data_IF_714245240838
#
_entry.id   IF_714245240838
#
_cell.length_a   1.000
_cell.length_b   1.000
_cell.length_c   1.000
_cell.angle_alpha   90.00
_cell.angle_beta   90.00
_cell.angle_gamma   90.00
#
_symmetry.space_group_name_H-M   'P 1'
#
loop_
_entity.id
_entity.type
_entity.pdbx_description
1 polymer ?
#
# COMPACT_ATOMS: atom_id res chain seq x y z
N UNK A 1 -2.64 12.43 -18.02
CA UNK A 1 -2.59 11.01 -17.34
C UNK A 1 -3.93 11.33 -16.28
N UNK A 2 -5.19 10.45 -16.13
CA UNK A 2 -5.83 10.24 -15.32
C UNK A 2 -5.16 10.14 -13.93
N UNK A 3 -5.26 10.31 -12.72
CA UNK A 3 -5.62 9.85 -11.37
C UNK A 3 -5.69 8.70 -11.32
N UNK A 4 -4.76 7.78 -10.72
CA UNK A 4 -4.96 6.73 -9.99
C UNK A 4 -6.22 6.84 -9.05
N UNK A 5 -7.20 5.47 -9.26
CA UNK A 5 -8.12 5.89 -8.62
C UNK A 5 -8.51 4.26 -7.65
N UNK A 6 -7.58 2.98 -7.96
CA UNK A 6 -7.42 1.85 -7.16
C UNK A 6 -6.09 1.32 -7.30
N UNK A 7 -5.89 0.62 -6.29
CA UNK A 7 -4.65 -0.16 -5.41
C UNK A 7 -5.05 -1.44 -5.53
N UNK A 8 -3.96 -1.97 -6.34
CA UNK A 8 -3.68 -3.76 -6.37
C UNK A 8 -2.64 -3.53 -4.88
N UNK A 9 -2.93 -4.09 -4.12
CA UNK A 9 -2.26 -4.11 -2.56
C UNK A 9 -1.91 -5.89 -2.69
N UNK A 10 -0.53 -6.25 -2.40
CA UNK A 10 -0.37 -7.93 -2.15
C UNK A 10 0.74 -8.06 -1.41
N UNK A 11 0.00 -8.85 -0.24
CA UNK A 11 1.25 -9.76 0.74
C UNK A 11 1.71 -11.09 0.30
N UNK A 12 2.97 -11.09 -0.02
CA UNK A 12 3.59 -12.34 -0.42
C UNK A 12 4.71 -12.98 0.77
N UNK A 13 4.55 -14.32 0.42
CA UNK A 13 5.76 -14.85 1.27
C UNK A 13 6.14 -16.32 0.31
N UNK A 14 7.65 -16.31 -0.06
CA UNK A 14 7.66 -17.07 -1.14
C UNK A 14 8.21 -18.32 -0.59
N UNK A 15 7.94 -19.13 0.56
CA UNK A 15 7.93 -20.57 0.73
C UNK A 15 8.89 -21.30 0.93
N UNK A 16 8.90 -22.16 -0.06
CA UNK A 16 10.26 -22.83 -0.08
C UNK A 16 11.33 -22.32 -1.18
N UNK A 17 10.82 -21.39 -2.14
CA UNK A 17 11.29 -20.90 -2.72
C UNK A 17 13.08 -20.03 -2.47
N UNK A 18 13.68 -20.20 -2.94
CA UNK A 18 15.30 -19.15 -2.83
C UNK A 18 14.67 -17.61 -2.86
N UNK A 19 15.13 -17.03 -1.72
CA UNK A 19 14.64 -15.41 -2.03
C UNK A 19 15.41 -14.67 -3.29
N UNK A 20 16.63 -15.18 -3.60
CA UNK A 20 17.30 -14.45 -4.49
C UNK A 20 16.39 -14.78 -6.01
N UNK A 21 15.96 -16.39 -6.11
CA UNK A 21 15.21 -16.51 -7.16
C UNK A 21 13.96 -15.47 -7.13
N UNK A 22 13.38 -15.51 -5.95
CA UNK A 22 11.89 -14.95 -5.82
C UNK A 22 11.97 -13.54 -6.22
N UNK A 23 12.98 -13.15 -5.76
CA UNK A 23 13.62 -11.67 -5.87
C UNK A 23 13.80 -11.53 -7.62
N UNK A 24 14.72 -12.30 -8.14
CA UNK A 24 15.24 -11.90 -9.53
C UNK A 24 13.98 -11.86 -9.92
N UNK A 25 13.13 -13.06 -10.40
CA UNK A 25 11.74 -13.15 -11.24
C UNK A 25 10.76 -11.98 -11.11
N UNK A 26 10.45 -11.62 -9.90
CA UNK A 26 9.95 -10.34 -9.49
C UNK A 26 10.19 -9.29 -9.63
N UNK A 27 11.43 -8.71 -9.76
CA UNK A 27 12.38 -7.75 -10.17
C UNK A 27 12.80 -7.59 -11.52
N UNK A 28 12.80 -8.30 -12.44
CA UNK A 28 12.81 -8.83 -13.75
C UNK A 28 11.63 -9.49 -14.84
N UNK A 29 10.77 -9.98 -14.29
CA UNK A 29 9.96 -10.30 -14.74
C UNK A 29 8.46 -10.21 -14.18
N UNK A 30 8.04 -10.18 -13.62
CA UNK A 30 6.44 -10.28 -12.82
C UNK A 30 6.27 -8.99 -12.27
N UNK A 31 7.04 -7.91 -11.87
CA UNK A 31 7.02 -6.78 -11.57
C UNK A 31 6.74 -5.70 -13.40
N UNK A 32 7.86 -5.95 -14.09
CA UNK A 32 7.61 -5.03 -14.89
C UNK A 32 6.78 -5.39 -16.03
N UNK A 33 6.17 -6.63 -16.12
CA UNK A 33 4.83 -6.99 -17.09
C UNK A 33 3.93 -6.56 -16.56
N UNK A 34 3.77 -5.59 -15.50
CA UNK A 34 2.30 -5.30 -14.64
C UNK A 34 2.54 -3.97 -15.35
N UNK A 35 3.93 -3.13 -15.50
CA UNK A 35 3.46 -2.16 -15.93
C UNK A 35 3.28 -1.66 -17.48
N UNK A 36 3.61 -2.71 -18.12
CA UNK A 36 2.66 -2.88 -19.63
C UNK A 36 1.15 -2.99 -19.78
N UNK A 37 0.61 -3.21 -18.67
CA UNK A 37 -1.11 -2.61 -18.69
C UNK A 37 -1.15 -1.80 -18.87
N UNK A 38 -2.25 -1.52 -19.94
CA UNK A 38 -2.61 0.48 -19.88
C UNK A 38 -3.31 0.18 -18.61
N UNK A 39 -3.25 1.15 -17.76
CA UNK A 39 -3.90 1.86 -16.91
C UNK A 39 -3.45 1.45 -15.58
N UNK A 40 -2.21 0.97 -15.68
CA UNK A 40 -1.41 0.27 -14.42
C UNK A 40 -0.08 1.70 -14.61
N UNK A 41 -0.28 2.01 -13.38
CA UNK A 41 0.72 3.80 -13.91
C UNK A 41 2.09 3.36 -13.07
N UNK A 42 2.13 2.73 -11.72
CA UNK A 42 3.65 2.48 -11.03
C UNK A 42 3.28 1.35 -10.45
N UNK A 43 4.28 0.87 -9.85
CA UNK A 43 4.06 -0.55 -9.02
C UNK A 43 5.26 -0.07 -7.71
N UNK A 44 5.14 -0.47 -6.82
CA UNK A 44 6.33 -0.89 -5.36
C UNK A 44 6.27 -1.64 -4.98
N UNK A 45 7.59 -2.39 -4.38
CA UNK A 45 8.01 -3.94 -3.80
C UNK A 45 8.88 -3.42 -2.40
N UNK A 46 8.34 -3.83 -1.40
CA UNK A 46 8.37 -3.34 0.01
C UNK A 46 8.73 -4.81 0.92
N UNK A 47 10.10 -4.76 1.58
CA UNK A 47 10.27 -5.69 2.83
C UNK A 47 9.61 -5.56 4.09
N UNK A 48 9.20 -6.08 4.70
CA UNK A 48 8.80 -6.22 6.13
C UNK A 48 10.07 -5.12 7.02
N UNK A 49 9.68 -4.46 7.73
CA UNK A 49 10.59 -3.92 8.88
C UNK A 49 10.27 -4.01 10.27
N UNK A 50 9.41 -4.83 10.47
CA UNK A 50 8.42 -5.03 11.59
C UNK A 50 8.90 -6.11 12.60
N UNK A 51 9.34 -7.36 11.44
CA UNK A 51 9.76 -9.10 11.86
C UNK A 51 8.35 -9.86 11.50
N UNK A 52 6.99 -8.97 11.03
CA UNK A 52 6.09 -10.19 10.88
C UNK A 52 6.02 -10.61 9.13
N UNK A 53 4.95 -11.63 9.40
CA UNK A 53 4.68 -12.61 8.09
C UNK A 53 3.57 -11.74 7.86
N UNK A 54 3.22 -11.86 5.98
CA UNK A 54 4.30 -12.24 5.31
C UNK A 54 5.17 -11.44 5.47
N UNK A 55 6.32 -11.40 4.63
CA UNK A 55 7.78 -10.94 4.54
C UNK A 55 7.72 -9.50 3.40
N UNK A 56 6.95 -9.94 2.33
CA UNK A 56 6.65 -8.61 1.26
C UNK A 56 5.62 -8.38 1.13
N UNK A 57 5.52 -7.14 0.82
CA UNK A 57 4.45 -6.16 0.33
C UNK A 57 4.87 -5.23 -1.21
N UNK A 58 3.97 -5.92 -1.90
CA UNK A 58 3.86 -5.26 -3.19
C UNK A 58 2.39 -4.49 -3.26
N UNK A 59 2.50 -2.86 -4.07
CA UNK A 59 1.40 -2.33 -4.91
C UNK A 59 1.09 -1.69 -5.89
N UNK A 60 0.30 -2.10 -6.97
CA UNK A 60 0.14 -1.30 -8.06
C UNK A 60 -0.67 -0.15 -7.87
N UNK A 61 -0.93 1.06 -7.92
CA UNK A 61 -1.35 2.28 -8.58
C UNK A 61 -1.62 1.71 -9.72
N UNK A 62 -3.21 1.61 -9.94
CA UNK A 62 -4.23 1.38 -11.49
C UNK A 62 -5.63 2.77 -11.07
N UNK A 63 -6.16 2.24 -12.43
CA UNK A 63 -7.24 2.85 -13.03
C UNK A 63 -8.46 1.69 -12.28
N UNK A 64 -9.43 2.04 -11.85
CA UNK A 64 -10.61 1.16 -11.61
C UNK A 64 -11.01 0.45 -12.64
N UNK A 65 -11.28 -1.07 -12.64
CA UNK A 65 -11.40 -2.17 -13.95
C UNK A 65 -10.46 -2.69 -14.89
N UNK A 66 -9.28 -1.91 -14.21
CA UNK A 66 -8.38 -2.56 -14.53
C UNK A 66 -7.57 -4.16 -14.86
N UNK A 67 -8.31 -4.89 -13.80
CA UNK A 67 -7.97 -5.94 -13.47
C UNK A 67 -8.57 -6.71 -14.24
N UNK A 68 -10.06 -6.05 -15.02
CA UNK A 68 -10.92 -7.20 -16.11
C UNK A 68 -10.46 -6.71 -17.19
N UNK A 69 -9.58 -6.24 -17.42
CA UNK A 69 -9.21 -5.41 -18.60
C UNK A 69 -9.08 -6.88 -19.39
N UNK A 70 -8.82 -6.28 -20.81
CA UNK A 70 -8.65 -7.80 -21.62
C UNK A 70 -6.80 -7.61 -21.91
N UNK A 71 -6.29 -6.98 -22.14
CA UNK A 71 -4.70 -6.89 -21.96
C UNK A 71 -3.94 -7.33 -20.66
N UNK A 72 -4.90 -7.26 -19.48
CA UNK A 72 -4.43 -7.75 -17.69
C UNK A 72 -4.43 -8.71 -17.69
N UNK A 73 -5.86 -9.55 -18.57
CA UNK A 73 -6.23 -11.27 -18.95
C UNK A 73 -4.76 -11.55 -19.58
N UNK A 74 -4.98 -11.21 -21.00
CA UNK A 74 -3.64 -11.33 -21.96
C UNK A 74 -2.65 -11.56 -21.42
N UNK A 75 -1.97 -11.00 -20.02
CA UNK A 75 -0.66 -11.13 -19.65
C UNK A 75 -0.79 -12.16 -18.43
N UNK A 76 -1.59 -12.79 -18.22
CA UNK A 76 -2.14 -13.72 -17.34
C UNK A 76 -2.00 -15.22 -18.45
N UNK A 77 -2.63 -14.89 -19.75
CA UNK A 77 -2.59 -15.73 -20.40
C UNK A 77 -1.14 -16.13 -21.11
N UNK A 78 -0.20 -15.07 -21.41
CA UNK A 78 1.24 -15.05 -21.61
C UNK A 78 2.08 -15.50 -20.63
N UNK A 79 1.68 -15.75 -19.71
CA UNK A 79 2.51 -16.01 -18.25
C UNK A 79 3.72 -17.06 -18.51
N UNK A 80 5.14 -17.27 -18.41
CA UNK A 80 5.97 -17.92 -18.95
C UNK A 80 5.56 -19.01 -17.77
N UNK A 81 6.27 -20.54 -18.08
CA UNK A 81 6.23 -21.55 -17.29
C UNK A 81 7.05 -21.30 -16.02
N UNK A 82 8.25 -20.40 -16.04
CA UNK A 82 8.75 -19.82 -14.37
C UNK A 82 7.41 -19.16 -13.50
N UNK A 83 7.04 -17.93 -14.52
CA UNK A 83 5.77 -17.51 -13.45
C UNK A 83 4.77 -18.63 -13.50
N UNK A 84 4.16 -19.32 -13.09
CA UNK A 84 3.20 -20.16 -13.02
C UNK A 84 4.23 -20.93 -12.11
N UNK A 85 5.23 -21.37 -12.09
CA UNK A 85 6.15 -22.29 -11.49
C UNK A 85 6.11 -21.83 -9.87
N UNK A 86 6.69 -20.60 -10.00
CA UNK A 86 6.66 -19.66 -8.40
C UNK A 86 5.27 -19.13 -8.19
N UNK A 87 4.10 -18.71 -8.88
CA UNK A 87 3.23 -18.67 -8.46
C UNK A 87 2.39 -19.54 -7.17
N UNK A 88 2.87 -21.22 -8.35
CA UNK A 88 1.99 -21.89 -7.80
C UNK A 88 2.66 -22.85 -6.10
N UNK A 89 3.71 -22.21 -6.36
CA UNK A 89 4.61 -22.46 -4.92
C UNK A 89 4.67 -21.34 -4.06
N UNK A 90 4.10 -20.31 -3.67
CA UNK A 90 4.74 -19.35 -3.04
C UNK A 90 3.66 -20.21 -1.80
N UNK A 91 4.42 -19.42 -0.32
CA UNK A 91 3.68 -20.00 0.99
C UNK A 91 2.46 -19.16 1.22
N UNK A 92 2.84 -18.11 0.57
CA UNK A 92 1.82 -17.02 0.94
C UNK A 92 1.02 -16.70 -0.18
N UNK A 93 0.21 -15.99 -0.72
CA UNK A 93 -0.46 -14.61 -1.25
C UNK A 93 -1.41 -14.27 -1.10
N UNK A 94 -1.52 -13.09 -0.41
CA UNK A 94 -2.72 -12.65 -0.10
C UNK A 94 -3.12 -11.08 -1.18
N UNK A 95 -4.09 -11.10 -1.86
CA UNK A 95 -4.50 -10.63 -2.75
C UNK A 95 -5.38 -9.60 -2.96
N UNK A 96 -5.34 -8.05 -2.71
CA UNK A 96 -6.62 -7.10 -2.16
C UNK A 96 -6.73 -6.24 -3.43
N UNK A 97 -7.78 -5.40 -3.71
CA UNK A 97 -8.22 -4.30 -4.30
C UNK A 97 -8.78 -3.47 -4.10
N UNK A 98 -8.21 -2.53 -3.93
CA UNK A 98 -8.79 -1.06 -3.09
C UNK A 98 -9.06 -0.29 -3.85
N UNK A 99 -10.47 0.49 -3.78
CA UNK A 99 -10.47 1.96 -4.08
C UNK A 99 -9.86 3.30 -3.55
N UNK A 100 -9.47 4.04 -4.07
CA UNK A 100 -9.26 5.23 -3.14
C UNK A 100 -10.75 6.39 -2.55
N UNK A 101 -10.50 6.51 -1.30
CA UNK A 101 -10.74 7.51 -0.89
C UNK A 101 -10.91 8.48 -0.36
N UNK A 102 -9.78 9.11 0.04
CA UNK A 102 -9.08 10.06 0.19
C UNK A 102 -7.41 10.30 0.38
N UNK A 103 -6.65 11.27 -0.41
CA UNK A 103 -5.43 11.53 -0.61
C UNK A 103 -4.71 12.97 -0.08
N UNK A 104 -4.02 13.07 0.80
CA UNK A 104 -4.01 13.93 1.76
C UNK A 104 -1.59 13.80 2.07
N UNK A 105 -1.65 15.41 1.79
CA UNK A 105 -0.37 15.59 1.71
C UNK A 105 0.34 15.01 0.07
N UNK A 106 1.60 15.43 0.52
CA UNK A 106 2.50 15.40 -0.93
C UNK A 106 3.91 14.84 -1.08
N UNK A 107 3.76 14.17 -1.88
CA UNK A 107 5.01 13.77 -2.36
C UNK A 107 6.16 14.51 -2.68
N UNK A 108 6.72 15.13 -1.42
CA UNK A 108 8.35 15.63 -1.36
C UNK A 108 7.93 17.01 -2.64
N UNK A 109 7.00 18.10 -2.12
CA UNK A 109 7.70 19.45 -2.18
C UNK A 109 8.94 20.26 -2.00
N UNK A 110 9.81 19.21 -2.52
CA UNK A 110 11.15 20.21 -3.02
C UNK A 110 10.42 21.47 -4.20
N UNK A 111 10.08 22.69 -4.07
CA UNK A 111 10.23 23.80 -5.02
C UNK A 111 11.02 23.76 -6.04
N UNK A 112 10.59 23.16 -7.27
CA UNK A 112 10.95 23.43 -8.17
C UNK A 112 10.60 23.06 -9.28
N UNK A 113 10.17 24.56 -10.13
CA UNK A 113 8.85 24.65 -10.87
C UNK A 113 9.23 23.39 -12.34
N UNK A 114 8.47 22.47 -12.82
CA UNK A 114 8.44 22.22 -14.52
C UNK A 114 8.97 20.75 -14.25
N UNK A 115 8.52 19.83 -14.10
CA UNK A 115 8.38 18.13 -14.43
C UNK A 115 6.84 17.19 -13.81
N UNK A 116 6.41 16.76 -15.25
CA UNK A 116 5.11 16.35 -14.62
C UNK A 116 5.85 15.10 -14.08
N UNK A 117 5.19 15.25 -12.63
CA UNK A 117 5.65 14.57 -11.86
C UNK A 117 5.50 12.46 -11.86
N UNK A 118 6.26 12.15 -11.71
CA UNK A 118 6.51 10.67 -10.83
C UNK A 118 6.61 10.64 -9.66
N UNK A 119 5.85 10.24 -8.94
CA UNK A 119 5.60 10.46 -7.40
C UNK A 119 7.16 9.66 -6.82
N UNK A 120 7.82 10.35 -6.17
CA UNK A 120 9.03 9.65 -5.97
C UNK A 120 8.38 8.47 -4.99
N UNK A 121 9.63 7.41 -4.94
CA UNK A 121 8.85 5.94 -4.38
C UNK A 121 9.36 6.45 -2.94
N UNK A 122 8.05 6.29 -1.90
CA UNK A 122 8.37 5.99 -0.41
C UNK A 122 9.54 5.33 0.15
N UNK A 123 10.51 5.83 1.07
CA UNK A 123 11.37 5.09 1.66
C UNK A 123 10.96 4.09 2.58
N UNK A 124 9.78 4.50 3.73
CA UNK A 124 8.88 3.38 4.25
C UNK A 124 7.59 3.70 4.35
N UNK A 125 7.04 2.62 4.29
CA UNK A 125 5.52 2.31 4.00
C UNK A 125 5.08 1.92 5.88
N UNK A 126 4.26 2.59 5.74
CA UNK A 126 3.10 1.57 6.79
C UNK A 126 2.01 1.61 6.26
N UNK A 127 1.13 0.48 6.34
CA UNK A 127 0.09 -0.03 5.93
C UNK A 127 -0.94 -0.46 7.22
N UNK A 128 -2.05 0.43 7.61
CA UNK A 128 -2.54 0.29 8.59
C UNK A 128 -4.45 -0.12 7.82
N UNK A 129 -4.66 -1.61 8.06
CA UNK A 129 -5.77 -1.75 7.41
C UNK A 129 -6.81 -2.06 9.11
N UNK A 130 -8.13 -1.51 9.03
CA UNK A 130 -9.37 -1.26 9.99
C UNK A 130 -10.92 -1.60 9.12
N UNK A 131 -11.12 -2.44 10.14
CA UNK A 131 -12.64 -2.42 10.16
C UNK A 131 -13.25 -2.17 11.40
N UNK A 132 -14.69 -1.37 11.41
CA UNK A 132 -15.19 -0.99 12.45
C UNK A 132 -16.74 -1.49 12.11
N UNK A 133 -17.65 -1.39 13.44
CA UNK A 133 -19.36 -1.73 13.21
C UNK A 133 -19.42 -0.53 12.39
N UNK A 134 -20.56 -0.93 11.58
CA UNK A 134 -21.22 0.06 10.38
C UNK A 134 -21.85 1.24 11.27
N UNK A 135 -22.67 1.19 12.23
CA UNK A 135 -22.54 2.44 12.96
C UNK A 135 -21.40 3.57 13.35
N UNK A 136 -19.99 3.21 13.16
CA UNK A 136 -19.09 3.80 13.58
C UNK A 136 -18.31 4.38 12.20
N UNK A 137 -18.73 3.92 10.99
CA UNK A 137 -18.13 4.21 9.93
C UNK A 137 -18.22 6.14 9.53
N UNK A 138 -18.95 6.61 10.35
CA UNK A 138 -19.13 7.84 9.75
C UNK A 138 -18.18 8.54 11.08
N UNK A 139 -17.75 8.36 12.30
CA UNK A 139 -17.06 8.61 13.20
C UNK A 139 -15.57 8.23 13.08
N UNK A 140 -15.37 6.85 12.15
CA UNK A 140 -14.02 6.89 11.24
C UNK A 140 -14.12 7.89 10.40
N UNK A 141 -14.71 7.98 9.48
CA UNK A 141 -14.35 8.87 8.81
C UNK A 141 -14.00 10.33 9.01
N UNK A 142 -14.61 11.06 9.76
CA UNK A 142 -14.21 12.23 10.76
C UNK A 142 -13.01 12.04 11.28
N UNK A 143 -12.97 10.83 12.06
CA UNK A 143 -11.97 11.10 12.85
C UNK A 143 -10.78 11.19 12.04
N UNK A 144 -10.40 10.63 11.16
CA UNK A 144 -9.10 10.32 9.95
C UNK A 144 -9.10 12.08 9.05
N UNK A 145 -10.20 12.54 8.74
CA UNK A 145 -10.28 13.88 8.30
C UNK A 145 -9.70 15.20 9.53
N UNK A 146 -10.63 15.20 10.07
CA UNK A 146 -10.59 15.82 11.54
C UNK A 146 -9.59 16.43 12.45
N UNK A 147 -9.18 14.79 12.57
CA UNK A 147 -8.01 14.87 13.48
C UNK A 147 -6.74 14.01 13.30
N UNK A 148 -6.73 12.72 12.93
CA UNK A 148 -5.64 11.81 12.97
C UNK A 148 -4.95 12.31 11.56
N UNK A 149 -5.25 12.63 10.39
CA UNK A 149 -4.97 13.09 9.26
C UNK A 149 -4.29 14.29 9.57
N UNK A 150 -4.52 15.53 9.81
CA UNK A 150 -3.72 16.69 10.11
C UNK A 150 -2.53 16.76 10.99
N UNK A 151 -2.79 15.63 12.54
CA UNK A 151 -1.72 15.55 13.24
C UNK A 151 -0.62 14.38 13.23
N UNK A 152 -0.93 13.51 11.73
CA UNK A 152 0.18 12.86 11.40
C UNK A 152 0.75 13.34 10.34
N UNK A 153 0.55 14.49 9.52
CA UNK A 153 1.41 15.43 8.32
C UNK A 153 1.93 16.37 9.04
N UNK A 154 1.40 16.84 10.13
CA UNK A 154 2.40 17.50 11.28
C UNK A 154 3.57 17.05 11.28
N UNK A 155 3.94 15.23 11.66
CA UNK A 155 4.86 14.90 12.41
C UNK A 155 6.11 15.27 11.16
N UNK A 156 7.52 15.89 11.39
CA UNK A 156 8.66 15.76 10.75
C UNK A 156 8.69 14.36 9.76
N UNK A 157 8.58 14.30 8.10
CA UNK A 157 9.13 13.00 7.67
C UNK A 157 7.49 12.27 7.20
N UNK A 158 6.72 12.77 8.20
CA UNK A 158 5.24 11.82 7.48
C UNK A 158 4.72 12.69 5.88
N UNK A 159 4.84 11.74 4.98
CA UNK A 159 5.12 12.52 3.74
C UNK A 159 3.73 13.02 2.99
N UNK A 160 2.98 11.59 2.86
CA UNK A 160 1.75 11.50 2.48
C UNK A 160 0.78 10.45 3.30
N UNK A 161 -0.78 10.62 3.52
CA UNK A 161 -1.58 9.37 4.05
C UNK A 161 -2.56 9.59 2.27
N UNK A 162 -2.81 8.33 2.24
CA UNK A 162 -3.94 7.76 1.12
C UNK A 162 -4.83 6.84 1.95
N UNK A 163 -6.01 7.10 1.75
CA UNK A 163 -7.23 6.17 2.03
C UNK A 163 -7.48 5.11 1.65
N UNK A 164 -8.31 3.97 1.59
CA UNK A 164 -9.13 3.07 0.51
C UNK A 164 -9.74 2.34 1.42
N UNK A 165 -10.93 1.86 0.54
CA UNK A 165 -11.87 0.73 0.59
C UNK A 165 -11.85 -0.18 -0.17
N UNK A 166 -11.78 -1.74 0.72
CA UNK A 166 -11.18 -2.96 0.04
C UNK A 166 -12.84 -2.99 -0.88
N UNK A 167 -12.48 -3.69 -2.17
CA UNK A 167 -13.14 -3.97 -2.74
C UNK A 167 -13.29 -5.48 -3.65
N UNK A 168 -12.19 -6.19 -3.23
CA UNK A 168 -11.91 -7.31 -3.64
C UNK A 168 -11.08 -7.95 -2.61
N UNK A 169 -10.95 -8.86 -1.99
CA UNK A 169 -10.02 -9.88 -0.89
C UNK A 169 -10.60 -10.51 -0.04
N UNK A 170 -9.96 -10.48 0.93
CA UNK A 170 -9.83 -10.83 2.50
C UNK A 170 -9.02 -10.36 3.10
N UNK A 171 -9.37 -9.04 3.63
CA UNK A 171 -9.33 -7.89 4.90
C UNK A 171 -10.00 -7.05 5.52
N UNK A 172 -9.72 -6.29 6.68
CA UNK A 172 -10.13 -5.05 7.28
C UNK A 172 -11.00 -3.99 5.80
N UNK A 173 -11.90 -3.90 6.07
CA UNK A 173 -13.11 -2.87 5.43
C UNK A 173 -11.97 -1.69 4.42
N UNK A 174 -11.04 -0.92 5.37
CA UNK A 174 -10.49 -0.29 5.36
C UNK A 174 -8.66 -0.08 5.37
N UNK A 175 -8.33 0.59 4.60
CA UNK A 175 -6.43 0.77 4.20
C UNK A 175 -6.70 1.86 4.64
N UNK A 176 -5.09 2.47 5.18
CA UNK A 176 -4.32 3.74 5.11
C UNK A 176 -3.37 3.54 5.00
N UNK A 177 -2.76 3.82 3.98
CA UNK A 177 -1.36 3.72 3.07
C UNK A 177 -0.50 5.36 3.50
N UNK A 178 0.67 5.03 4.30
CA UNK A 178 1.49 5.89 4.69
C UNK A 178 2.50 6.23 4.34
N UNK A 179 2.96 7.01 3.84
CA UNK A 179 4.37 7.48 3.07
C UNK A 179 5.14 7.83 4.50
N UNK A 180 6.11 7.63 4.50
CA UNK A 180 7.58 8.26 5.21
C UNK A 180 8.45 8.43 4.63
N UNK A 181 9.52 9.19 5.12
CA UNK A 181 10.54 9.41 5.05
C UNK A 181 11.89 8.54 5.87
N UNK A 182 11.70 7.93 6.99
CA UNK A 182 11.72 6.51 7.46
C UNK A 182 11.30 6.35 8.57
N UNK A 183 11.96 5.29 9.60
CA UNK A 183 11.78 4.96 10.60
C UNK A 183 11.74 5.99 11.69
N UNK A 184 12.59 6.77 11.71
CA UNK A 184 12.58 7.61 12.93
C UNK A 184 11.36 8.74 13.17
N UNK A 185 10.61 8.67 12.18
CA UNK A 185 9.00 9.63 12.70
C UNK A 185 8.45 8.66 13.91
N UNK A 186 8.63 7.81 14.16
CA UNK A 186 8.01 6.81 15.02
C UNK A 186 8.16 7.24 16.29
N UNK A 187 9.30 8.12 16.80
CA UNK A 187 10.35 8.53 17.67
C UNK A 187 9.74 9.57 17.69
N UNK A 188 9.18 10.22 17.05
CA UNK A 188 8.81 11.85 16.90
C UNK A 188 7.47 12.33 17.88
N UNK A 189 7.65 13.49 18.82
CA UNK A 189 6.47 13.67 20.10
C UNK A 189 5.42 13.73 19.46
N UNK A 190 5.21 14.21 18.19
CA UNK A 190 4.12 14.52 17.52
C UNK A 190 3.41 13.44 17.15
N UNK A 191 3.96 11.89 17.06
CA UNK A 191 3.52 10.56 16.36
C UNK A 191 2.63 10.01 17.75
N UNK A 192 3.32 10.47 18.62
CA UNK A 192 2.70 9.76 20.39
C UNK A 192 1.98 10.37 20.49
N UNK A 193 1.63 11.61 20.71
CA UNK A 193 0.55 12.56 20.56
C UNK A 193 -0.17 12.21 19.83
N UNK A 194 -0.40 11.93 18.60
CA UNK A 194 -1.44 11.74 17.45
C UNK A 194 -2.07 10.03 17.53
N UNK A 195 -1.55 9.12 18.39
CA UNK A 195 -1.92 7.76 18.76
C UNK A 195 -2.24 7.42 19.70
N UNK A 196 -2.31 8.57 20.68
CA UNK A 196 -2.39 8.56 22.18
C UNK A 196 -4.08 9.43 22.62
N UNK A 197 -5.09 10.16 21.40
CA UNK A 197 -6.14 11.02 21.68
C UNK A 197 -7.08 10.18 22.29
N UNK A 198 -8.27 10.50 22.71
CA UNK A 198 -9.20 10.06 23.18
C UNK A 198 -9.97 9.40 21.97
N UNK A 199 -10.16 10.09 21.03
CA UNK A 199 -11.06 9.55 20.12
C UNK A 199 -10.33 8.15 19.02
N UNK A 200 -8.64 8.72 18.96
CA UNK A 200 -8.17 7.74 18.50
C UNK A 200 -8.44 5.96 19.64
N UNK A 201 -8.41 6.65 21.20
CA UNK A 201 -8.72 5.03 21.42
C UNK A 201 -10.00 4.51 21.68
N UNK A 202 -10.89 5.68 21.10
CA UNK A 202 -12.43 4.88 21.24
C UNK A 202 -12.92 4.31 19.70
N UNK A 203 -11.79 4.97 18.42
CA UNK A 203 -12.00 4.27 17.49
C UNK A 203 -10.98 3.07 17.21
N UNK A 204 -10.00 2.33 18.11
CA UNK A 204 -8.73 1.22 17.88
C UNK A 204 -9.90 0.40 18.66
N UNK A 205 -10.22 0.85 20.20
CA UNK A 205 -11.27 -0.16 20.71
C UNK A 205 -12.49 -0.72 19.68
N UNK A 206 -12.98 0.03 19.17
CA UNK A 206 -14.33 -0.55 18.62
C UNK A 206 -14.22 -1.02 17.32
N UNK A 207 -12.67 -0.96 17.19
CA UNK A 207 -12.14 -2.00 15.60
C UNK A 207 -12.50 -3.52 15.97
N UNK A 208 -13.20 -3.85 14.85
CA UNK A 208 -13.47 -5.37 15.18
C UNK A 208 -12.66 -6.27 13.65
N UNK A 209 -11.74 -5.63 13.14
CA UNK A 209 -10.42 -6.47 12.69
C UNK A 209 -9.34 -4.89 12.38
N UNK A 210 -7.87 -5.51 12.72
CA UNK A 210 -7.31 -4.46 12.89
C UNK A 210 -5.80 -5.56 12.31
N UNK A 211 -5.15 -4.67 11.23
CA UNK A 211 -3.56 -4.55 11.09
C UNK A 211 -2.93 -3.44 10.95
N UNK A 212 -1.58 -4.03 11.02
CA UNK A 212 -0.87 -2.75 11.05
C UNK A 212 1.09 -3.47 10.95
N UNK A 213 1.27 -3.17 9.53
CA UNK A 213 2.65 -3.21 9.06
C UNK A 213 3.70 -2.34 8.41
N UNK A 214 4.58 -2.45 8.83
CA UNK A 214 5.74 -1.27 8.55
C UNK A 214 6.62 -1.93 7.12
N UNK A 215 6.72 -1.23 6.15
CA UNK A 215 7.91 -1.93 4.94
C UNK A 215 9.00 -0.84 4.57
N UNK A 216 10.28 -1.18 4.52
CA UNK A 216 10.68 -0.88 3.47
C UNK A 216 10.83 -0.82 2.24
N UNK A 217 11.21 0.45 1.38
CA UNK A 217 11.35 0.38 0.02
C UNK A 217 12.10 -1.10 -0.85
N UNK A 218 12.21 -2.17 -1.21
CA UNK A 218 12.89 -3.15 -2.59
C UNK A 218 13.31 -2.50 -3.59
N UNK A 219 12.21 -2.06 -4.33
CA UNK A 219 12.25 -1.45 -5.88
C UNK A 219 10.70 -0.95 -6.37
N UNK A 220 11.28 -0.10 -6.89
CA UNK A 220 9.86 0.77 -7.72
C UNK A 220 10.03 0.27 -8.87
N UNK A 221 8.85 0.33 -9.65
CA UNK A 221 8.58 0.17 -11.43
C UNK A 221 7.50 1.13 -12.09
N UNK A 222 8.58 1.48 -13.06
CA UNK A 222 7.63 2.66 -13.69
C UNK A 222 8.57 3.94 -13.66
#
# INVERSE_FOLDING_TARGET
>A
MGSSDSLLFVYSDPGTIPVTEFNDWYDNEHGPARLTVPGISAGYRFRALDGQAPPWLAYYEMKSGVLDSPEYKALWAAASAREKTIMSSLGTLDRRVYELISDSGSAGSSSSSGSSGSSEAPEVVLAVSLSVPPAMEADLAAWYADEHIPMLLAVPGWQRIRRYRLTAGTAPAYLSLHSLASMAVFEEPGYRAAVATPWQNRIVTAAIGRERRVFGLHKSFG
#
